data_IF_160754635302
#
_entry.id   IF_160754635302
#
_cell.length_a   1.000
_cell.length_b   1.000
_cell.length_c   1.000
_cell.angle_alpha   90.00
_cell.angle_beta   90.00
_cell.angle_gamma   90.00
#
_symmetry.space_group_name_H-M   'P 1'
#
loop_
_entity.id
_entity.type
_entity.pdbx_description
1 polymer ?
#
# COMPACT_ATOMS: atom_id res chain seq x y z
N UNK A 1 1.90 13.60 10.53
CA UNK A 1 1.07 13.42 11.78
C UNK A 1 0.59 14.39 12.54
N UNK A 2 -0.63 14.82 12.87
CA UNK A 2 -0.83 15.70 13.62
C UNK A 2 -1.38 14.89 14.81
N UNK A 3 -0.70 15.10 16.14
CA UNK A 3 -0.80 14.89 17.67
C UNK A 3 -2.00 15.46 18.05
N UNK A 4 -3.31 14.93 18.01
CA UNK A 4 -4.54 15.50 19.08
C UNK A 4 -4.39 15.00 20.58
N UNK A 5 -4.17 15.87 21.12
CA UNK A 5 -3.77 15.59 22.85
C UNK A 5 -5.42 15.76 23.49
N UNK A 6 -5.45 15.02 24.59
CA UNK A 6 -6.74 15.14 25.66
C UNK A 6 -6.35 14.61 26.97
N UNK A 7 -5.65 15.85 27.44
CA UNK A 7 -5.27 15.49 28.90
C UNK A 7 -5.84 15.26 29.66
N UNK A 8 -7.22 15.63 30.36
CA UNK A 8 -8.07 15.97 31.38
C UNK A 8 -9.19 14.70 31.23
N UNK A 9 -8.84 13.68 30.69
CA UNK A 9 -9.94 12.02 30.11
C UNK A 9 -10.00 11.95 31.67
N UNK A 10 -11.27 11.78 32.12
CA UNK A 10 -11.56 10.92 33.24
C UNK A 10 -12.68 9.77 33.13
N UNK A 11 -12.29 8.89 34.06
CA UNK A 11 -13.45 7.80 33.80
C UNK A 11 -15.20 8.56 33.59
N UNK A 12 -15.43 7.31 32.49
CA UNK A 12 -16.97 8.04 32.02
C UNK A 12 -16.75 9.11 30.80
N UNK A 13 -15.65 9.55 30.72
CA UNK A 13 -15.60 10.79 29.50
C UNK A 13 -15.69 10.26 28.37
N UNK A 14 -17.07 10.91 27.69
CA UNK A 14 -17.44 11.28 26.63
C UNK A 14 -16.25 11.85 25.33
N UNK A 15 -15.66 11.42 24.15
CA UNK A 15 -14.98 12.09 23.51
C UNK A 15 -15.71 12.54 22.36
N UNK A 16 -15.66 13.45 21.93
CA UNK A 16 -16.24 14.20 20.82
C UNK A 16 -14.96 14.61 19.63
N UNK A 17 -14.78 14.71 18.66
CA UNK A 17 -13.96 15.08 17.06
C UNK A 17 -14.55 15.37 15.97
N UNK A 18 -13.92 15.71 15.67
CA UNK A 18 -14.26 16.46 13.54
C UNK A 18 -12.80 16.49 13.19
N UNK A 19 -12.44 15.54 12.18
CA UNK A 19 -11.17 15.79 11.52
C UNK A 19 -11.53 15.79 10.14
N UNK A 20 -10.92 16.37 9.65
CA UNK A 20 -11.12 16.74 7.79
C UNK A 20 -9.29 16.43 7.13
N UNK A 21 -9.17 14.83 6.29
CA UNK A 21 -7.74 14.86 5.43
C UNK A 21 -8.05 15.30 4.26
N UNK A 22 -7.38 15.99 3.66
CA UNK A 22 -7.29 16.29 2.40
C UNK A 22 -5.98 15.32 1.21
N UNK A 23 -6.44 14.98 0.54
CA UNK A 23 -5.43 14.07 -0.50
C UNK A 23 -6.07 14.98 -1.95
N UNK A 24 -4.50 15.84 -1.87
CA UNK A 24 -4.66 16.72 -3.36
C UNK A 24 -3.77 15.77 -4.38
N UNK A 25 -2.61 14.64 -3.80
CA UNK A 25 -2.18 14.01 -4.79
C UNK A 25 -2.34 12.82 -5.18
N UNK A 26 -3.10 12.64 -5.98
CA UNK A 26 -3.60 11.00 -6.28
C UNK A 26 -2.74 10.13 -7.01
N UNK A 27 -3.02 8.67 -7.20
CA UNK A 27 -1.90 8.02 -8.02
C UNK A 27 -2.15 8.19 -9.31
N UNK A 28 -1.09 8.36 -10.26
CA UNK A 28 -1.07 9.02 -11.42
C UNK A 28 -1.55 10.68 -11.78
N UNK A 29 -2.38 11.37 -10.51
CA UNK A 29 -2.05 12.76 -10.58
C UNK A 29 -3.91 12.50 -10.67
N UNK A 30 -4.47 11.66 -11.12
CA UNK A 30 -6.25 11.43 -10.83
C UNK A 30 -6.77 10.03 -10.73
N UNK A 31 -6.17 9.05 -10.43
CA UNK A 31 -6.49 7.59 -9.58
C UNK A 31 -6.60 7.56 -8.21
N UNK A 32 -7.87 7.05 -7.34
CA UNK A 32 -7.23 6.78 -6.00
C UNK A 32 -7.76 4.99 -6.00
N UNK A 33 -7.60 4.44 -5.12
CA UNK A 33 -7.46 3.13 -4.57
C UNK A 33 -7.40 3.06 -2.99
N UNK A 34 -8.76 2.71 -2.39
CA UNK A 34 -8.69 2.78 -0.77
C UNK A 34 -9.50 1.69 -0.45
N UNK A 35 -9.21 1.25 0.98
CA UNK A 35 -9.65 0.02 1.93
C UNK A 35 -10.38 1.07 3.39
N UNK A 36 -11.66 0.66 3.39
CA UNK A 36 -12.15 1.11 4.65
C UNK A 36 -12.81 -0.21 5.51
N UNK A 37 -12.06 -0.42 6.79
CA UNK A 37 -12.54 -1.22 7.23
C UNK A 37 -13.97 -0.94 8.56
N UNK A 38 -14.65 -1.73 7.98
CA UNK A 38 -16.42 -2.04 8.63
C UNK A 38 -16.12 -2.14 10.52
N UNK A 39 -15.11 -3.09 10.81
CA UNK A 39 -14.95 -3.34 12.37
C UNK A 39 -13.62 -2.95 12.51
N UNK A 40 -13.29 -2.43 13.99
CA UNK A 40 -11.47 -1.91 14.97
C UNK A 40 -11.29 -2.34 15.59
N UNK A 41 -10.50 -2.28 16.43
CA UNK A 41 -10.42 -2.46 18.02
C UNK A 41 -10.99 -1.93 18.55
N UNK A 42 -11.70 -1.12 18.68
CA UNK A 42 -12.80 -0.42 19.25
C UNK A 42 -13.88 -1.00 19.08
N UNK A 43 -15.36 -1.13 19.77
CA UNK A 43 -16.50 -1.33 19.33
C UNK A 43 -17.00 0.00 18.68
N UNK A 44 -17.98 -0.45 17.39
CA UNK A 44 -18.89 0.57 17.15
C UNK A 44 -20.59 0.19 17.28
N UNK A 45 -20.92 1.24 18.34
CA UNK A 45 -22.05 0.90 18.53
C UNK A 45 -23.14 1.42 17.25
N UNK A 46 -22.80 2.71 16.53
CA UNK A 46 -23.21 2.91 15.54
C UNK A 46 -22.31 3.81 14.36
N UNK A 47 -22.04 3.17 13.64
CA UNK A 47 -21.13 3.69 12.39
C UNK A 47 -21.89 3.68 11.00
N UNK A 48 -22.19 5.30 10.43
CA UNK A 48 -22.05 5.56 9.23
C UNK A 48 -21.34 5.95 8.17
N UNK A 49 -21.06 4.95 7.10
CA UNK A 49 -20.55 5.70 6.17
C UNK A 49 -21.44 6.02 4.94
N UNK A 50 -20.26 7.66 4.45
CA UNK A 50 -21.34 8.12 3.82
C UNK A 50 -20.03 8.45 2.28
N UNK A 51 -20.35 7.93 1.06
CA UNK A 51 -19.47 8.46 0.17
C UNK A 51 -20.14 8.85 -0.87
N UNK A 52 -19.45 10.08 -0.99
CA UNK A 52 -19.90 11.45 -2.64
C UNK A 52 -19.09 10.62 -3.75
N UNK A 53 -19.70 10.28 -4.44
CA UNK A 53 -19.06 10.31 -5.74
C UNK A 53 -19.41 11.27 -6.96
N UNK A 54 -18.45 12.84 -7.22
CA UNK A 54 -18.74 13.65 -7.98
C UNK A 54 -19.24 13.23 -9.68
N UNK A 55 -19.90 13.96 -10.47
CA UNK A 55 -20.52 13.50 -11.60
C UNK A 55 -19.32 13.51 -12.67
N UNK A 56 -19.29 12.10 -13.34
CA UNK A 56 -18.78 12.12 -14.29
C UNK A 56 -17.32 11.16 -13.64
N UNK A 57 -17.02 10.89 -12.31
CA UNK A 57 -16.04 10.34 -11.85
C UNK A 57 -16.42 8.70 -12.13
N UNK A 58 -15.96 7.86 -12.38
CA UNK A 58 -16.41 6.25 -12.29
C UNK A 58 -15.21 5.94 -10.97
N UNK A 59 -16.48 4.67 -10.68
CA UNK A 59 -15.44 4.23 -9.49
C UNK A 59 -16.41 3.03 -8.97
N UNK A 60 -15.37 2.00 -8.82
CA UNK A 60 -15.99 0.41 -8.49
C UNK A 60 -15.52 0.52 -7.03
N UNK A 61 -16.92 0.18 -6.39
CA UNK A 61 -16.84 -0.45 -5.06
C UNK A 61 -17.49 -1.63 -5.14
N UNK A 62 -15.95 -2.68 -4.17
CA UNK A 62 -16.22 -3.77 -4.41
C UNK A 62 -16.70 -3.94 -2.53
N UNK A 63 -17.56 -5.10 -1.53
CA UNK A 63 -17.38 -5.17 -0.26
C UNK A 63 -16.54 -6.34 0.07
N UNK A 64 -16.10 -6.57 0.80
CA UNK A 64 -15.37 -7.94 1.37
C UNK A 64 -15.78 -8.37 2.82
N UNK A 65 -16.58 -9.76 2.74
CA UNK A 65 -16.79 -10.32 4.23
C UNK A 65 -15.92 -12.05 4.20
N UNK A 66 -15.21 -11.65 5.40
CA UNK A 66 -14.43 -12.77 5.48
C UNK A 66 -15.14 -14.02 5.70
N UNK A 67 -16.39 -14.20 6.06
CA UNK A 67 -17.62 -14.73 6.05
C UNK A 67 -17.53 -15.55 7.70
N UNK A 68 -17.08 -15.34 8.45
CA UNK A 68 -17.45 -16.13 9.87
C UNK A 68 -17.80 -15.05 11.14
N UNK A 69 -18.13 -13.75 10.61
CA UNK A 69 -18.67 -12.45 11.11
C UNK A 69 -19.92 -12.94 11.62
N UNK A 70 -20.11 -12.77 12.86
CA UNK A 70 -21.89 -13.57 13.77
C UNK A 70 -22.70 -12.28 14.11
N UNK A 71 -22.36 -10.98 13.23
CA UNK A 71 -22.85 -9.79 13.83
C UNK A 71 -23.50 -9.49 12.26
N UNK A 72 -24.59 -8.63 12.04
CA UNK A 72 -25.41 -8.18 10.93
C UNK A 72 -24.89 -7.20 10.05
N UNK A 73 -24.32 -7.39 8.89
CA UNK A 73 -23.37 -6.97 8.34
C UNK A 73 -24.10 -6.55 6.84
N UNK A 74 -24.68 -5.76 6.21
CA UNK A 74 -25.35 -5.44 4.84
C UNK A 74 -24.42 -4.18 4.19
N UNK A 75 -24.18 -4.72 3.11
CA UNK A 75 -22.86 -4.10 2.23
C UNK A 75 -23.94 -3.26 1.64
N UNK A 76 -25.31 -3.15 0.94
CA UNK A 76 -26.09 -2.89 0.64
C UNK A 76 -26.52 -0.81 0.80
N UNK A 77 -26.19 -0.18 -0.08
CA UNK A 77 -26.14 1.08 0.57
C UNK A 77 -27.72 1.65 0.39
N UNK A 78 -27.64 2.44 1.09
CA UNK A 78 -29.21 3.81 0.08
C UNK A 78 -28.15 4.65 -0.68
N UNK A 79 -28.92 4.83 -1.70
CA UNK A 79 -28.39 5.53 -3.26
C UNK A 79 -29.40 7.30 -3.01
N UNK A 80 -28.66 8.38 -3.04
CA UNK A 80 -29.22 9.62 -2.99
C UNK A 80 -28.55 10.45 -4.27
N UNK A 81 -28.84 11.28 -4.96
CA UNK A 81 -28.89 12.61 -5.92
C UNK A 81 -27.94 13.36 -5.03
N UNK A 82 -27.33 14.04 -4.79
CA UNK A 82 -26.64 15.50 -4.12
C UNK A 82 -26.14 16.40 -5.41
N UNK A 83 -26.17 17.63 -5.09
CA UNK A 83 -25.78 18.88 -5.98
C UNK A 83 -25.26 18.86 -7.06
N UNK A 84 -23.73 18.07 -6.47
CA UNK A 84 -22.52 17.97 -7.17
C UNK A 84 -22.24 15.82 -7.33
N UNK A 85 -22.86 15.41 -7.26
CA UNK A 85 -23.29 13.62 -7.80
C UNK A 85 -23.82 13.12 -6.76
N UNK A 86 -23.31 11.95 -6.41
CA UNK A 86 -24.22 10.81 -6.24
C UNK A 86 -23.61 9.93 -4.86
N UNK A 87 -24.54 10.37 -3.54
CA UNK A 87 -24.24 9.59 -2.04
C UNK A 87 -24.82 8.00 -1.99
N UNK A 88 -23.66 7.84 -1.32
CA UNK A 88 -23.78 6.31 -0.95
C UNK A 88 -23.96 6.25 0.49
N UNK A 89 -24.83 5.90 1.63
CA UNK A 89 -24.52 5.83 2.69
C UNK A 89 -24.87 4.23 3.39
N UNK A 90 -24.17 3.75 4.35
CA UNK A 90 -24.43 2.58 4.81
C UNK A 90 -24.38 2.79 6.43
N UNK A 91 -24.81 1.99 7.05
CA UNK A 91 -25.43 2.03 8.14
C UNK A 91 -24.58 0.55 8.99
N UNK A 92 -23.81 0.51 10.19
CA UNK A 92 -23.45 -0.86 10.86
C UNK A 92 -23.93 -0.10 11.91
N UNK A 93 -24.62 -1.23 12.88
CA UNK A 93 -24.81 -0.85 14.15
C UNK A 93 -24.09 -2.47 15.01
N UNK A 94 -24.02 -1.92 16.25
CA UNK A 94 -23.17 -2.57 16.91
C UNK A 94 -22.17 -3.67 16.35
N UNK A 95 -21.59 -3.28 16.06
CA UNK A 95 -19.90 -4.15 15.87
C UNK A 95 -19.35 -3.93 16.98
N UNK A 96 -18.74 -5.29 16.86
CA UNK A 96 -18.27 -5.65 18.21
C UNK A 96 -16.78 -5.21 18.23
N UNK A 97 -15.93 -4.94 18.78
CA UNK A 97 -14.08 -4.80 18.93
C UNK A 97 -13.86 -6.05 18.15
N UNK A 98 -12.48 -6.04 17.73
CA UNK A 98 -11.49 -7.09 17.58
C UNK A 98 -10.61 -7.14 18.89
N UNK A 99 -10.86 -8.21 19.39
CA UNK A 99 -9.96 -8.73 20.60
C UNK A 99 -8.18 -9.30 19.16
N UNK A 100 -7.42 -8.61 20.07
CA UNK A 100 -5.52 -8.89 19.48
C UNK A 100 -5.34 -9.74 20.21
N UNK A 101 -4.78 -10.79 19.58
CA UNK A 101 -4.39 -11.91 19.66
C UNK A 101 -2.80 -11.96 19.00
N UNK A 102 -1.82 -12.75 20.65
CA UNK A 102 -0.67 -13.33 19.41
C UNK A 102 -0.63 -13.83 18.01
N UNK A 103 0.07 -13.44 17.57
CA UNK A 103 0.19 -14.05 16.04
C UNK A 103 -0.65 -14.47 15.36
N UNK A 104 -2.71 -13.25 15.48
CA UNK A 104 -3.46 -13.51 14.49
C UNK A 104 -3.00 -13.31 13.20
N UNK A 105 -4.16 -13.38 12.31
CA UNK A 105 -4.11 -13.21 10.77
C UNK A 105 -4.18 -11.69 10.74
N UNK A 106 -3.10 -11.07 9.46
CA UNK A 106 -3.29 -9.28 9.72
C UNK A 106 -4.65 -8.68 9.33
N UNK A 107 -5.23 -7.98 10.27
CA UNK A 107 -6.00 -7.42 10.38
C UNK A 107 -6.98 -7.09 9.00
N UNK A 108 -6.36 -6.94 7.74
CA UNK A 108 -7.25 -6.67 6.87
C UNK A 108 -8.50 -8.76 6.03
N UNK A 109 -7.23 -9.19 6.61
CA UNK A 109 -8.33 -10.84 6.38
C UNK A 109 -9.05 -10.86 7.08
N UNK A 110 -9.19 -10.63 8.54
CA UNK A 110 -10.41 -10.57 9.06
C UNK A 110 -10.92 -9.58 9.20
N UNK A 111 -11.51 -8.37 8.76
CA UNK A 111 -12.27 -7.62 8.67
C UNK A 111 -12.74 -7.45 7.79
N UNK A 112 -14.51 -7.25 7.76
CA UNK A 112 -15.12 -6.74 6.65
C UNK A 112 -14.72 -5.37 6.27
N UNK A 113 -14.60 -5.26 4.80
CA UNK A 113 -14.20 -3.36 4.74
C UNK A 113 -14.61 -3.42 2.96
N UNK A 114 -14.84 -2.16 2.74
CA UNK A 114 -15.19 -1.28 1.54
C UNK A 114 -13.62 -1.12 0.41
N UNK A 115 -13.25 -2.12 -0.38
CA UNK A 115 -12.20 -1.42 -1.56
C UNK A 115 -13.02 -0.63 -2.22
N UNK A 116 -12.54 0.48 -2.13
CA UNK A 116 -13.21 1.82 -3.41
C UNK A 116 -11.67 2.18 -4.58
N UNK A 117 -12.06 1.86 -5.66
CA UNK A 117 -11.17 2.18 -6.30
C UNK A 117 -11.99 2.98 -7.54
N UNK A 118 -10.80 4.21 -8.13
CA UNK A 118 -11.31 4.53 -9.76
C UNK A 118 -10.42 3.68 -10.23
N UNK A 119 -9.46 2.98 -10.60
CA UNK A 119 -9.12 2.45 -11.22
C UNK A 119 -9.60 1.20 -11.72
N UNK A 120 -9.53 0.65 -13.14
CA UNK A 120 -10.54 -0.37 -13.52
C UNK A 120 -9.95 -1.58 -14.14
N UNK A 121 -8.37 -1.33 -14.27
CA UNK A 121 -7.45 -2.47 -14.94
C UNK A 121 -6.43 -2.64 -14.54
N UNK A 122 -5.66 -3.47 -14.01
CA UNK A 122 -4.43 -4.22 -13.54
C UNK A 122 -3.44 -3.28 -14.04
N UNK A 123 -3.39 -3.43 -15.82
CA UNK A 123 -2.69 -3.32 -16.61
C UNK A 123 -2.59 -1.70 -16.82
N UNK A 124 -2.99 -0.98 -16.15
CA UNK A 124 -3.09 0.92 -15.95
C UNK A 124 -2.09 1.11 -15.02
N UNK A 125 -2.30 0.18 -13.91
CA UNK A 125 -1.22 0.76 -12.72
C UNK A 125 0.41 -0.21 -12.79
N UNK A 126 0.21 -1.32 -14.15
CA UNK A 126 1.09 -1.53 -14.19
C UNK A 126 2.25 -0.94 -15.22
N UNK A 127 1.30 0.08 -16.27
CA UNK A 127 2.23 0.75 -17.36
C UNK A 127 2.42 2.00 -16.59
N UNK A 128 1.84 2.75 -15.67
CA UNK A 128 1.94 3.56 -14.90
C UNK A 128 3.21 3.17 -14.13
N UNK A 129 3.45 2.25 -12.91
CA UNK A 129 4.20 1.91 -12.04
C UNK A 129 5.50 1.70 -13.27
N UNK A 130 5.26 0.87 -13.72
CA UNK A 130 6.57 0.40 -14.76
C UNK A 130 7.22 1.92 -15.08
N UNK A 131 6.52 2.96 -15.57
CA UNK A 131 6.82 4.04 -16.36
C UNK A 131 7.86 4.82 -15.10
N UNK A 132 7.71 4.47 -13.87
CA UNK A 132 8.32 5.45 -12.74
C UNK A 132 9.82 4.51 -12.58
N UNK A 133 9.63 3.11 -12.99
CA UNK A 133 10.89 2.14 -12.42
C UNK A 133 12.02 2.21 -13.62
N UNK A 134 11.45 2.39 -15.00
CA UNK A 134 11.93 1.62 -15.61
C UNK A 134 13.97 2.46 -16.19
N UNK A 135 14.02 4.00 -15.46
CA UNK A 135 14.86 4.46 -15.76
C UNK A 135 15.97 4.38 -14.62
N UNK A 136 15.24 3.97 -13.00
CA UNK A 136 15.61 3.98 -11.78
C UNK A 136 16.92 2.74 -11.35
N UNK A 137 17.26 1.84 -12.35
CA UNK A 137 17.54 0.62 -12.64
C UNK A 137 19.34 0.93 -13.13
N UNK A 138 19.23 2.23 -13.58
CA UNK A 138 20.45 2.53 -14.08
C UNK A 138 21.58 2.54 -13.03
N UNK A 139 22.80 2.04 -13.84
CA UNK A 139 24.21 1.99 -12.68
C UNK A 139 25.12 3.14 -12.61
N UNK A 140 26.03 2.95 -12.28
CA UNK A 140 27.62 4.02 -12.48
C UNK A 140 28.53 2.78 -12.09
N UNK A 141 29.91 3.77 -12.42
CA UNK A 141 30.97 2.38 -12.67
C UNK A 141 31.31 2.45 -10.67
N UNK A 142 30.51 2.47 -9.72
CA UNK A 142 30.57 2.32 -8.43
C UNK A 142 29.92 1.14 -8.51
N UNK A 143 28.51 0.95 -8.64
CA UNK A 143 27.64 -0.16 -9.09
C UNK A 143 28.88 -1.30 -9.58
N UNK A 144 29.24 -1.20 -10.84
CA UNK A 144 30.03 -2.04 -11.23
C UNK A 144 31.09 -2.69 -11.45
N UNK A 145 31.84 -2.30 -10.05
CA UNK A 145 32.91 -2.29 -9.37
C UNK A 145 32.68 -2.99 -8.46
N UNK A 146 31.54 -2.81 -8.10
CA UNK A 146 31.13 -3.88 -6.42
C UNK A 146 30.43 -4.96 -6.67
N UNK A 147 29.91 -4.85 -7.80
CA UNK A 147 29.16 -5.87 -8.63
C UNK A 147 29.97 -7.21 -9.07
N UNK A 148 31.01 -6.81 -9.50
CA UNK A 148 32.44 -7.71 -10.28
C UNK A 148 33.17 -7.77 -8.96
N UNK A 149 33.43 -7.08 -8.02
CA UNK A 149 33.69 -7.47 -6.71
C UNK A 149 33.36 -8.94 -5.86
N UNK A 150 31.85 -8.99 -6.03
CA UNK A 150 30.85 -9.81 -5.36
C UNK A 150 30.89 -11.13 -6.31
N UNK A 151 30.91 -10.84 -7.50
CA UNK A 151 30.77 -12.04 -8.19
C UNK A 151 32.11 -12.89 -8.66
N UNK A 152 33.30 -12.23 -8.21
CA UNK A 152 34.58 -12.70 -8.28
C UNK A 152 34.84 -14.10 -8.20
N UNK A 153 34.93 -14.74 -8.57
CA UNK A 153 35.13 -16.82 -8.36
C UNK A 153 33.80 -17.50 -8.26
N UNK A 154 32.86 -16.67 -8.63
CA UNK A 154 31.58 -17.58 -8.96
C UNK A 154 31.36 -17.63 -10.49
N UNK A 155 30.89 -19.18 -10.54
CA UNK A 155 30.98 -19.75 -11.41
C UNK A 155 29.58 -20.30 -12.38
N UNK A 156 28.24 -20.28 -11.03
CA UNK A 156 27.31 -20.38 -11.68
C UNK A 156 26.11 -18.77 -11.34
N UNK A 157 25.11 -18.61 -12.26
CA UNK A 157 24.32 -17.70 -11.87
C UNK A 157 23.50 -17.57 -10.45
N UNK A 158 23.69 -18.67 -9.78
CA UNK A 158 22.85 -18.82 -8.34
C UNK A 158 23.93 -18.34 -7.40
N UNK A 159 25.32 -18.82 -7.35
CA UNK A 159 26.22 -18.16 -6.88
C UNK A 159 26.58 -16.59 -6.76
N UNK A 160 26.24 -16.32 -7.77
CA UNK A 160 26.29 -14.69 -8.02
C UNK A 160 25.44 -14.13 -7.76
N UNK A 161 23.64 -13.99 -8.05
CA UNK A 161 22.83 -14.14 -7.73
C UNK A 161 22.47 -13.60 -5.97
N UNK A 162 23.30 -15.05 -5.35
CA UNK A 162 23.85 -15.20 -3.59
C UNK A 162 24.54 -14.06 -3.23
N UNK A 163 25.61 -13.93 -3.80
CA UNK A 163 26.41 -12.62 -3.22
C UNK A 163 25.75 -11.61 -3.72
N UNK A 164 25.24 -10.89 -4.80
CA UNK A 164 25.04 -9.97 -4.53
C UNK A 164 23.82 -9.74 -3.80
N UNK A 165 22.59 -10.40 -3.85
CA UNK A 165 21.39 -10.53 -2.60
C UNK A 165 21.66 -10.50 -1.44
N UNK A 166 22.73 -11.55 -0.84
CA UNK A 166 23.14 -11.17 0.60
C UNK A 166 24.09 -9.41 0.85
N UNK A 167 24.67 -9.53 -0.16
CA UNK A 167 25.15 -7.87 -0.01
C UNK A 167 24.15 -6.80 -0.18
N UNK A 168 23.04 -7.00 -0.95
CA UNK A 168 21.96 -5.44 -0.81
C UNK A 168 21.58 -5.87 0.47
N UNK A 169 20.66 -6.99 0.98
CA UNK A 169 20.26 -7.25 2.15
C UNK A 169 21.11 -7.06 3.40
N UNK A 170 22.56 -7.10 3.26
CA UNK A 170 23.21 -6.62 4.78
C UNK A 170 23.94 -5.15 4.92
N UNK A 171 23.94 -4.67 3.39
CA UNK A 171 24.59 -3.42 3.43
C UNK A 171 23.71 -2.34 2.92
N UNK A 172 22.16 -2.24 2.68
CA UNK A 172 21.26 -1.49 2.61
C UNK A 172 20.52 -1.36 4.09
N UNK A 173 20.37 -0.69 4.65
CA UNK A 173 19.17 0.13 5.24
C UNK A 173 17.80 -0.20 5.19
N UNK A 174 17.21 -0.61 5.62
CA UNK A 174 15.35 -0.99 5.51
C UNK A 174 15.01 0.27 6.15
N UNK A 175 14.36 1.31 5.13
CA UNK A 175 13.26 3.10 5.41
C UNK A 175 12.57 2.96 4.83
N UNK A 176 11.43 2.48 5.28
CA UNK A 176 10.05 2.82 4.79
C UNK A 176 9.46 3.74 4.57
N UNK A 177 9.58 4.60 3.37
CA UNK A 177 9.10 5.39 2.62
C UNK A 177 7.97 5.03 2.09
N UNK A 178 6.91 5.53 3.26
CA UNK A 178 5.29 5.59 2.48
C UNK A 178 4.19 6.61 2.35
N UNK A 179 4.83 8.20 2.20
CA UNK A 179 4.26 9.04 1.98
C UNK A 179 4.09 9.65 0.98
N UNK A 180 3.11 10.29 0.15
CA UNK A 180 3.27 10.74 -1.21
C UNK A 180 3.40 10.01 -2.45
N UNK A 181 4.35 10.37 -3.20
CA UNK A 181 4.46 10.02 -4.51
C UNK A 181 6.02 9.09 -4.17
N UNK A 182 6.61 9.42 -3.28
CA UNK A 182 7.60 8.66 -2.52
C UNK A 182 7.37 7.37 -2.25
N UNK A 183 6.22 7.01 -2.10
CA UNK A 183 4.89 5.63 -1.67
C UNK A 183 5.57 5.14 -2.28
N UNK A 184 5.03 5.41 -4.07
CA UNK A 184 5.41 4.64 -5.41
C UNK A 184 6.42 4.15 -6.14
N UNK A 185 7.45 5.72 -6.22
CA UNK A 185 8.26 5.70 -7.22
C UNK A 185 9.61 5.84 -6.37
N UNK A 186 10.34 5.24 -6.95
CA UNK A 186 11.59 4.74 -6.41
C UNK A 186 12.86 5.16 -7.02
N UNK A 187 13.99 5.57 -5.83
CA UNK A 187 14.85 5.90 -5.84
C UNK A 187 15.65 5.69 -6.95
N UNK A 188 17.41 6.35 -7.61
CA UNK A 188 17.75 5.41 -8.56
C UNK A 188 18.72 4.80 -7.56
N UNK A 189 18.81 3.53 -8.34
CA UNK A 189 20.20 2.58 -7.94
C UNK A 189 21.31 2.96 -7.40
N UNK A 190 22.16 4.74 -8.39
CA UNK A 190 22.83 5.05 -8.25
C UNK A 190 22.58 5.98 -6.72
N UNK A 191 21.56 6.52 -6.26
CA UNK A 191 21.56 7.23 -5.24
C UNK A 191 21.46 6.08 -4.02
N UNK A 192 20.40 4.82 -4.10
CA UNK A 192 20.48 3.95 -2.88
C UNK A 192 21.90 3.60 -2.97
N UNK A 193 22.26 2.75 -3.73
CA UNK A 193 24.27 2.57 -3.33
C UNK A 193 24.62 3.82 -3.03
N UNK A 194 24.95 4.94 -3.49
CA UNK A 194 25.69 6.23 -2.56
C UNK A 194 24.88 6.49 -0.71
N UNK A 195 23.83 6.11 -0.78
CA UNK A 195 23.16 6.61 0.39
C UNK A 195 23.25 5.39 1.68
N UNK A 196 23.08 4.11 1.22
CA UNK A 196 23.04 2.93 2.01
C UNK A 196 21.43 2.61 2.57
N UNK A 197 20.94 3.25 2.25
CA UNK A 197 19.11 3.04 2.54
C UNK A 197 18.20 3.11 1.91
N UNK A 198 17.30 2.50 1.90
CA UNK A 198 15.72 2.57 1.04
C UNK A 198 14.76 1.26 1.51
N UNK A 199 13.50 1.58 1.47
CA UNK A 199 12.73 0.42 1.09
C UNK A 199 12.32 -0.63 0.22
N UNK A 200 11.24 -1.08 0.40
CA UNK A 200 11.37 -2.46 -0.59
C UNK A 200 11.37 -1.79 -1.66
N UNK A 201 10.91 -0.86 -2.27
CA UNK A 201 10.99 -0.45 -4.08
C UNK A 201 12.19 -0.17 -4.19
N UNK A 202 13.16 0.66 -3.52
CA UNK A 202 14.72 1.08 -3.43
C UNK A 202 15.20 -0.07 -3.44
N UNK A 203 15.29 -1.33 -2.31
CA UNK A 203 16.31 -2.18 -2.44
C UNK A 203 16.17 -2.98 -3.47
N UNK A 204 14.94 -3.53 -4.22
CA UNK A 204 14.56 -4.01 -5.53
C UNK A 204 15.28 -3.45 -6.50
N UNK A 205 15.28 -2.45 -6.89
CA UNK A 205 15.76 -1.61 -7.91
C UNK A 205 17.55 -2.02 -8.09
N UNK A 206 17.63 -1.49 -6.97
CA UNK A 206 19.58 -1.48 -6.44
C UNK A 206 19.66 -3.25 -6.60
N UNK A 207 19.05 -4.58 -6.21
CA UNK A 207 19.09 -5.70 -6.54
C UNK A 207 19.23 -5.78 -8.42
N UNK A 208 18.12 -5.43 -8.55
CA UNK A 208 17.71 -5.71 -10.09
C UNK A 208 18.76 -5.06 -11.31
N UNK A 209 19.70 -3.83 -10.65
CA UNK A 209 20.69 -3.42 -11.15
C UNK A 209 21.60 -4.34 -11.19
N UNK A 210 22.43 -4.78 -10.32
CA UNK A 210 23.21 -5.85 -10.10
C UNK A 210 23.43 -6.89 -11.19
N UNK A 211 21.92 -7.63 -10.44
CA UNK A 211 21.82 -8.44 -11.24
C UNK A 211 22.31 -8.34 -12.91
N UNK A 212 21.44 -7.84 -13.25
CA UNK A 212 21.42 -7.64 -14.65
C UNK A 212 22.37 -7.58 -15.13
N UNK A 213 23.76 -6.50 -14.36
CA UNK A 213 25.04 -6.38 -14.81
C UNK A 213 26.06 -7.82 -15.13
N UNK A 214 25.10 -8.14 -13.87
CA UNK A 214 26.11 -9.92 -13.80
C UNK A 214 25.64 -11.10 -15.06
N UNK A 215 24.97 -10.42 -15.89
CA UNK A 215 24.59 -11.39 -16.49
C UNK A 215 22.83 -11.89 -16.36
N UNK A 216 22.25 -11.95 -15.10
CA UNK A 216 21.11 -11.95 -14.60
C UNK A 216 20.19 -11.73 -14.78
N UNK A 217 19.05 -11.92 -15.65
CA UNK A 217 17.80 -11.05 -16.28
C UNK A 217 17.17 -10.94 -15.11
N UNK A 218 16.68 -10.08 -14.77
CA UNK A 218 15.39 -9.66 -13.61
C UNK A 218 14.60 -8.63 -13.60
N UNK A 219 13.62 -8.66 -13.33
CA UNK A 219 12.58 -8.08 -13.37
C UNK A 219 11.90 -7.47 -12.22
N UNK A 220 11.48 -6.17 -11.52
CA UNK A 220 10.39 -5.98 -10.76
C UNK A 220 9.47 -6.54 -10.71
N UNK A 221 8.90 -7.20 -9.97
CA UNK A 221 7.28 -7.92 -9.44
C UNK A 221 6.48 -7.10 -8.33
N UNK A 222 5.42 -6.25 -8.61
CA UNK A 222 4.85 -6.14 -7.59
C UNK A 222 3.65 -7.15 -7.57
N UNK A 223 3.38 -7.34 -6.30
CA UNK A 223 1.95 -8.52 -6.06
C UNK A 223 1.24 -8.07 -4.98
N UNK A 224 0.13 -7.62 -5.16
CA UNK A 224 -0.69 -7.67 -4.61
C UNK A 224 -2.35 -8.89 -4.12
N UNK A 225 -2.53 -9.10 -2.85
CA UNK A 225 -3.46 -9.77 -2.80
C UNK A 225 -5.19 -9.36 -3.27
N UNK A 226 -5.47 -10.38 -4.63
CA UNK A 226 -6.54 -10.52 -5.32
C UNK A 226 -8.10 -9.81 -3.36
N UNK A 227 -7.58 -10.42 -2.29
CA UNK A 227 -8.29 -9.59 -1.08
C UNK A 227 -8.38 -8.65 -1.23
N UNK A 228 -7.29 -7.92 -1.58
CA UNK A 228 -7.43 -6.72 -1.34
C UNK A 228 -7.68 -5.29 -2.48
N UNK A 229 -8.31 -5.76 -3.62
CA UNK A 229 -8.58 -4.87 -4.42
C UNK A 229 -10.20 -4.96 -4.91
N UNK A 230 -10.86 -4.11 -5.61
CA UNK A 230 -11.97 -4.02 -6.23
C UNK A 230 -11.67 -3.92 -7.56
N UNK A 231 -10.62 -4.22 -8.05
CA UNK A 231 -10.17 -4.98 -9.34
C UNK A 231 -10.99 -5.90 -10.43
N UNK A 232 -11.35 -5.94 -11.62
CA UNK A 232 -12.61 -6.97 -12.04
C UNK A 232 -11.62 -7.90 -12.45
#
# INVERSE_FOLDING_TARGET
MRIISMPELTEGAVIEYKAIKYINKLIDGKEFCENYPIQGFEPYLNQRVNLIIPDGYNVNIESYNPGYVEYALSFSPQIERVEDGTKYTWEFNNVPEIIAEPSMSPYIEITPYFCISSIDDWQEVYDWWGSLVVDKVKIDKAIEEKTQELIKDKNTQEEKAKAIYHWVASKIRYVGVEYGEAGFEPHYATEIFKNKYGDCKDQSMLLISMLRYAGISAYPVSYWNKRLLPFR
#
